data_IF_633926690719
#
_entry.id   IF_633926690719
#
_cell.length_a   1.000
_cell.length_b   1.000
_cell.length_c   1.000
_cell.angle_alpha   90.00
_cell.angle_beta   90.00
_cell.angle_gamma   90.00
#
_symmetry.space_group_name_H-M   'P 1'
#
loop_
_entity.id
_entity.type
_entity.pdbx_description
1 polymer ?
#
# COMPACT_ATOMS: atom_id res chain seq x y z
N UNK A 1 -6.69 -28.41 -14.57
CA UNK A 1 -6.19 -29.19 -13.38
C UNK A 1 -6.52 -28.37 -12.49
N UNK A 2 -6.95 -28.82 -11.23
CA UNK A 2 -7.58 -28.09 -9.84
C UNK A 2 -6.23 -28.44 -9.19
N UNK A 3 -5.55 -26.90 -8.44
CA UNK A 3 -4.50 -27.33 -7.22
C UNK A 3 -5.14 -27.38 -6.12
N UNK A 4 -4.69 -28.64 -5.59
CA UNK A 4 -5.30 -29.24 -4.03
C UNK A 4 -4.37 -28.53 -3.09
N UNK A 5 -4.59 -27.70 -2.21
CA UNK A 5 -3.65 -26.79 -0.94
C UNK A 5 -4.27 -28.29 -0.07
N UNK A 6 -3.13 -28.43 0.90
CA UNK A 6 -2.95 -28.88 2.38
C UNK A 6 -3.79 -28.09 2.72
N UNK A 7 -3.87 -28.29 4.34
CA UNK A 7 -4.72 -27.62 5.21
C UNK A 7 -3.63 -26.84 5.80
N UNK A 8 -2.40 -27.18 6.08
CA UNK A 8 -1.25 -26.13 6.24
C UNK A 8 -1.13 -24.58 5.30
N UNK A 9 -0.72 -25.79 3.95
CA UNK A 9 -0.91 -24.50 2.59
C UNK A 9 -2.02 -23.24 2.79
N UNK A 10 -3.49 -23.42 2.95
CA UNK A 10 -4.33 -22.80 3.51
C UNK A 10 -3.98 -21.77 4.80
N UNK A 11 -3.74 -22.09 5.72
CA UNK A 11 -3.54 -21.48 6.93
C UNK A 11 -2.34 -20.46 6.44
N UNK A 12 -1.43 -20.80 6.17
CA UNK A 12 0.10 -20.18 5.78
C UNK A 12 -0.44 -18.62 4.71
N UNK A 13 -1.40 -19.17 3.87
CA UNK A 13 -2.49 -18.41 2.79
C UNK A 13 -2.70 -17.57 3.87
N UNK A 14 -3.91 -18.02 4.28
CA UNK A 14 -4.73 -16.63 5.02
C UNK A 14 -3.87 -15.99 5.82
N UNK A 15 -2.53 -16.46 6.51
CA UNK A 15 -1.71 -15.53 7.57
C UNK A 15 -0.86 -14.46 6.76
N UNK A 16 -1.32 -15.18 5.74
CA UNK A 16 -0.33 -13.87 4.62
C UNK A 16 -0.68 -12.71 4.24
N UNK A 17 -1.90 -13.72 3.83
CA UNK A 17 -3.43 -12.30 3.74
C UNK A 17 -3.49 -11.38 4.79
N UNK A 18 -3.67 -11.86 5.94
CA UNK A 18 -3.85 -10.96 7.38
C UNK A 18 -3.00 -10.29 7.51
N UNK A 19 -1.41 -10.61 7.18
CA UNK A 19 -0.39 -9.66 7.68
C UNK A 19 -0.65 -8.47 6.08
N UNK A 20 -0.70 -8.42 4.69
CA UNK A 20 -0.68 -7.84 4.13
C UNK A 20 -1.56 -6.95 4.27
N UNK A 21 -2.90 -7.29 4.41
CA UNK A 21 -4.20 -6.01 5.13
C UNK A 21 -3.68 -5.81 6.29
N UNK A 22 -3.27 -5.91 7.25
CA UNK A 22 -3.08 -5.42 8.22
C UNK A 22 -1.89 -4.18 8.28
N UNK A 23 -0.96 -4.63 7.42
CA UNK A 23 0.31 -3.77 6.58
C UNK A 23 -0.43 -2.30 5.80
N UNK A 24 -1.00 -2.57 4.86
CA UNK A 24 -1.95 -2.03 4.32
C UNK A 24 -3.02 -0.83 5.32
N UNK A 25 -3.55 -1.54 6.55
CA UNK A 25 -4.68 -0.53 7.08
C UNK A 25 -3.80 0.12 8.14
N UNK A 26 -2.81 -0.49 8.47
CA UNK A 26 -1.44 0.82 9.12
C UNK A 26 -0.94 2.18 8.24
N UNK A 27 -0.53 1.99 6.86
CA UNK A 27 0.09 2.57 6.12
C UNK A 27 -1.49 3.59 5.89
N UNK A 28 -2.51 3.29 5.92
CA UNK A 28 -3.90 4.22 5.21
C UNK A 28 -3.98 4.90 6.78
N UNK A 29 -3.91 4.45 7.75
CA UNK A 29 -4.11 4.62 9.29
C UNK A 29 -3.02 6.10 9.18
N UNK A 30 -1.92 6.01 9.01
CA UNK A 30 -0.80 6.92 8.79
C UNK A 30 -1.03 8.08 8.09
N UNK A 31 -1.66 7.70 6.94
CA UNK A 31 -1.47 8.94 5.76
C UNK A 31 -2.40 9.59 6.29
N UNK A 32 -4.00 8.83 6.58
CA UNK A 32 -5.00 9.86 7.28
C UNK A 32 -4.47 10.85 8.24
N UNK A 33 -3.68 9.83 9.83
CA UNK A 33 -3.25 11.22 10.88
C UNK A 33 -2.29 12.10 9.88
N UNK A 34 -2.08 12.06 9.41
CA UNK A 34 -0.83 12.97 8.52
C UNK A 34 -1.58 14.35 7.53
N UNK A 35 -2.66 13.75 7.73
CA UNK A 35 -3.89 14.96 6.55
C UNK A 35 -3.57 14.01 5.36
N UNK A 36 -3.71 13.56 4.69
CA UNK A 36 -3.70 12.86 3.42
C UNK A 36 -5.03 12.44 3.18
N UNK A 37 -5.56 12.42 1.60
CA UNK A 37 -6.78 12.31 1.44
C UNK A 37 -6.36 11.18 0.61
N UNK A 38 -7.40 9.64 0.42
CA UNK A 38 -7.19 8.54 -0.06
C UNK A 38 -8.46 8.45 -1.18
N UNK A 39 -8.05 8.55 -2.39
CA UNK A 39 -9.10 7.98 -3.38
C UNK A 39 -8.58 6.79 -4.07
N UNK A 40 -9.35 5.75 -4.70
CA UNK A 40 -8.97 4.71 -5.06
C UNK A 40 -9.75 5.46 -6.77
N UNK A 41 -8.61 4.65 -7.73
CA UNK A 41 -8.07 4.44 -8.73
C UNK A 41 -9.14 3.46 -9.58
N UNK A 42 -9.80 3.70 -10.95
CA UNK A 42 -10.02 3.14 -11.85
C UNK A 42 -9.11 1.73 -11.86
N UNK A 43 -9.54 0.36 -11.87
CA UNK A 43 -8.33 -0.13 -12.67
C UNK A 43 -7.12 -0.51 -11.39
N UNK A 44 -7.59 -0.86 -10.31
CA UNK A 44 -6.36 -1.03 -8.82
C UNK A 44 -5.38 -0.13 -8.51
N UNK A 45 -5.97 1.06 -8.81
CA UNK A 45 -4.33 1.78 -7.82
C UNK A 45 -5.29 2.88 -6.42
N UNK A 46 -4.37 3.61 -5.49
CA UNK A 46 -4.78 4.49 -5.14
C UNK A 46 -3.80 5.76 -4.98
N UNK A 47 -4.64 6.93 -5.09
CA UNK A 47 -3.98 8.11 -4.92
C UNK A 47 -4.08 8.67 -3.52
N UNK A 48 -3.15 9.44 -3.21
CA UNK A 48 -3.38 10.11 -1.40
C UNK A 48 -2.94 11.50 -2.60
N UNK A 49 -3.20 12.74 -1.41
CA UNK A 49 -2.89 13.75 -1.87
C UNK A 49 -3.25 14.76 -0.44
N UNK A 50 -2.18 15.49 -0.49
CA UNK A 50 -2.13 16.32 0.63
C UNK A 50 -1.42 17.95 0.20
N UNK A 51 -1.87 19.04 0.10
CA UNK A 51 -1.79 20.33 -0.04
C UNK A 51 -1.12 20.31 -1.72
N UNK A 52 -0.10 20.16 -2.26
CA UNK A 52 0.03 20.55 -3.49
C UNK A 52 0.49 19.07 -3.49
N UNK A 53 0.73 18.58 -2.79
CA UNK A 53 1.50 16.49 -3.06
C UNK A 53 0.61 15.43 -3.34
N UNK A 54 0.94 14.90 -4.49
CA UNK A 54 0.13 13.62 -4.92
C UNK A 54 1.23 12.21 -5.24
N UNK A 55 0.53 11.57 -4.11
CA UNK A 55 0.87 10.16 -4.34
C UNK A 55 0.51 9.14 -5.09
N UNK A 56 0.77 8.13 -5.92
CA UNK A 56 0.00 7.44 -6.63
C UNK A 56 0.87 5.87 -6.49
N UNK A 57 -0.15 5.03 -6.11
CA UNK A 57 0.42 3.40 -6.05
C UNK A 57 -0.82 2.86 -6.76
N UNK A 58 0.53 2.69 -8.09
CA UNK A 58 -0.19 1.80 -8.98
C UNK A 58 0.29 0.36 -9.57
N UNK A 59 0.02 -0.34 -10.36
CA UNK A 59 0.58 -1.77 -11.00
C UNK A 59 2.13 -1.24 -11.25
N UNK A 60 2.58 -0.15 -11.77
CA UNK A 60 3.64 0.26 -11.42
C UNK A 60 4.75 0.52 -10.91
N UNK A 61 3.69 0.41 -9.80
CA UNK A 61 5.00 0.80 -8.30
C UNK A 61 4.19 2.35 -8.37
N UNK A 62 5.21 3.16 -7.28
CA UNK A 62 4.57 4.18 -6.21
C UNK A 62 5.30 5.77 -7.45
N UNK A 63 4.33 6.44 -7.23
CA UNK A 63 4.76 7.91 -8.17
C UNK A 63 4.50 8.91 -7.11
N UNK A 64 5.24 9.76 -6.91
CA UNK A 64 5.15 11.45 -6.53
C UNK A 64 5.21 12.21 -6.87
N UNK A 65 4.50 13.20 -7.22
CA UNK A 65 3.93 14.17 -7.99
C UNK A 65 4.42 13.92 -9.55
N UNK A 66 4.30 12.68 -10.10
CA UNK A 66 4.16 12.07 -10.97
C UNK A 66 5.83 12.05 -11.56
N UNK A 67 6.48 11.56 -10.67
CA UNK A 67 8.05 10.91 -10.86
C UNK A 67 7.54 9.16 -9.97
N UNK A 68 8.21 8.81 -10.94
CA UNK A 68 8.77 7.05 -10.49
C UNK A 68 9.71 7.21 -9.27
N UNK A 69 9.40 6.62 -8.09
CA UNK A 69 10.19 6.23 -6.72
C UNK A 69 9.76 5.18 -6.07
N UNK A 70 11.13 4.56 -5.36
CA UNK A 70 10.99 3.72 -4.62
C UNK A 70 10.13 3.28 -3.84
N UNK A 71 9.59 2.75 -2.91
CA UNK A 71 8.82 2.45 -1.78
C UNK A 71 9.42 3.05 -0.51
N UNK A 72 10.89 2.49 -0.52
CA UNK A 72 11.79 3.41 0.56
C UNK A 72 12.25 4.87 0.32
N UNK A 73 11.95 5.58 -0.94
CA UNK A 73 11.73 6.81 -0.95
C UNK A 73 10.83 7.81 -0.66
N UNK A 74 9.76 6.57 -1.11
CA UNK A 74 8.38 6.96 -0.26
C UNK A 74 8.13 7.31 1.15
N UNK A 75 8.44 6.04 1.98
CA UNK A 75 8.90 5.98 3.46
C UNK A 75 9.35 7.12 3.97
N UNK A 76 10.24 7.57 3.23
CA UNK A 76 11.61 8.76 3.34
C UNK A 76 10.48 10.10 3.51
N UNK A 77 10.00 10.06 2.32
CA UNK A 77 9.72 11.42 2.17
C UNK A 77 8.30 11.97 2.88
N UNK A 78 7.32 10.89 3.51
CA UNK A 78 6.13 10.95 4.65
C UNK A 78 6.49 10.69 5.58
N UNK A 79 8.28 10.32 6.09
CA UNK A 79 8.67 9.81 7.37
C UNK A 79 7.80 9.03 8.08
N UNK A 80 7.70 7.89 7.18
CA UNK A 80 6.94 6.60 7.68
C UNK A 80 7.68 5.90 8.17
N UNK A 81 6.92 5.37 9.92
CA UNK A 81 8.08 5.09 10.80
C UNK A 81 8.10 3.24 10.32
N UNK A 82 9.66 2.91 10.21
CA UNK A 82 10.28 1.67 9.65
C UNK A 82 10.22 0.46 11.15
N UNK A 83 9.83 -0.29 11.22
CA UNK A 83 9.48 -1.43 12.49
C UNK A 83 10.33 -2.17 12.32
#
# INVERSE_FOLDING_TARGET
MRQHFTKAEKEAYRQEQARIKAAHERFDSFMTEQGWTKYHLFMRGSKWTKDADTIIHDRDGWHLNGQNITEKELHQFIHYPES
#
